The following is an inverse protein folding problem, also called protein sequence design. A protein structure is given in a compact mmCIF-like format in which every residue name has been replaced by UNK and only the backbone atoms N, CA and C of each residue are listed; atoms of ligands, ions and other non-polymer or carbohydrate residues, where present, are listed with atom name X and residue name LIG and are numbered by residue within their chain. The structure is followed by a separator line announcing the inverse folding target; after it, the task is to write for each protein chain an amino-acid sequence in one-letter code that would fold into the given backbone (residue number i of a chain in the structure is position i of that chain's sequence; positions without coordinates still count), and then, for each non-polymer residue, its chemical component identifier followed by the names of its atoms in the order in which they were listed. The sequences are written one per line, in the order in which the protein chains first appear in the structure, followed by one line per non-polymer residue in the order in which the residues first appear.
data_IF_298426894957
#
_entry.id   IF_298426894957
#
_cell.length_a   1.000
_cell.length_b   1.000
_cell.length_c   1.000
_cell.angle_alpha   90.00
_cell.angle_beta   90.00
_cell.angle_gamma   90.00
#
_symmetry.space_group_name_H-M   'P 1'
#
loop_
_entity.id
_entity.type
_entity.pdbx_description
1 polymer ?
#
# COMPACT_ATOMS: atom_id res chain seq x y z
N UNK A 1 30.55 26.56 0.04
CA UNK A 1 29.17 25.46 0.53
C UNK A 1 27.91 26.06 -0.63
N UNK A 2 27.27 24.58 -0.54
CA UNK A 2 25.85 25.03 -1.04
C UNK A 2 24.63 25.57 -0.30
N UNK A 3 23.79 26.06 -0.70
CA UNK A 3 22.56 26.60 -0.26
C UNK A 3 22.06 25.61 -0.72
N UNK A 4 20.56 25.89 0.01
CA UNK A 4 20.09 24.96 0.09
C UNK A 4 18.93 25.26 -0.98
N UNK A 5 18.70 26.73 -1.45
CA UNK A 5 17.96 27.40 -2.81
C UNK A 5 18.96 26.70 -3.83
N UNK A 6 20.23 26.21 -3.59
CA UNK A 6 20.68 25.83 -5.27
C UNK A 6 20.64 24.44 -5.21
N UNK A 7 20.29 23.76 -4.51
CA UNK A 7 19.93 21.99 -4.75
C UNK A 7 18.76 22.12 -5.46
N UNK A 8 19.53 20.88 -7.25
CA UNK A 8 18.04 20.37 -7.75
C UNK A 8 17.15 20.01 -7.22
N UNK A 9 15.71 19.75 -8.43
CA UNK A 9 14.13 18.86 -7.88
C UNK A 9 14.77 17.52 -7.74
N UNK A 10 14.51 16.62 -6.71
CA UNK A 10 14.27 15.23 -6.30
C UNK A 10 13.74 14.55 -7.97
N UNK A 11 14.70 13.67 -7.39
CA UNK A 11 14.56 12.61 -8.99
C UNK A 11 16.11 13.09 -9.91
N UNK A 12 16.21 14.41 -9.93
CA UNK A 12 17.37 14.52 -11.37
C UNK A 12 18.61 13.83 -10.69
N UNK A 13 19.67 13.42 -12.02
CA UNK A 13 20.76 12.89 -11.84
C UNK A 13 21.60 14.06 -11.54
N UNK A 14 22.29 14.02 -10.61
CA UNK A 14 24.01 14.80 -10.35
C UNK A 14 24.95 14.56 -9.66
N UNK A 15 25.96 15.34 -10.14
CA UNK A 15 27.09 15.11 -9.28
C UNK A 15 27.21 16.08 -8.39
N UNK A 16 28.22 15.49 -7.53
CA UNK A 16 27.62 16.56 -6.14
C UNK A 16 29.57 16.16 -5.62
N UNK A 17 29.88 17.13 -5.36
CA UNK A 17 31.58 17.78 -4.92
C UNK A 17 30.94 18.05 -3.00
N UNK A 18 31.67 16.87 -2.17
CA UNK A 18 31.55 17.42 -0.90
C UNK A 18 33.03 16.90 -0.23
N UNK A 19 33.18 17.89 0.90
CA UNK A 19 34.12 17.50 2.06
C UNK A 19 33.72 16.36 2.89
N UNK A 20 34.95 15.42 3.04
CA UNK A 20 34.55 14.32 4.19
C UNK A 20 35.73 14.08 5.44
N UNK A 21 35.83 13.58 5.94
CA UNK A 21 36.78 13.20 6.56
C UNK A 21 37.85 12.30 6.27
N UNK A 22 38.09 11.76 5.29
CA UNK A 22 38.66 11.35 4.30
C UNK A 22 39.14 12.23 3.28
N UNK A 23 38.92 13.48 3.09
CA UNK A 23 39.29 14.95 2.25
C UNK A 23 37.59 14.81 1.30
N UNK A 24 38.34 15.32 -0.10
CA UNK A 24 37.02 15.17 -1.01
C UNK A 24 36.81 14.13 -1.66
N UNK A 25 35.37 14.25 -2.41
CA UNK A 25 35.10 13.18 -2.51
C UNK A 25 33.94 13.84 -3.90
N UNK A 26 33.84 13.24 -5.27
CA UNK A 26 32.92 13.17 -6.23
C UNK A 26 32.18 12.24 -6.23
N UNK A 27 30.99 12.26 -5.84
CA UNK A 27 29.81 11.27 -5.94
C UNK A 27 28.92 11.67 -7.00
N UNK A 28 28.11 10.78 -7.77
CA UNK A 28 27.40 10.43 -8.98
C UNK A 28 26.25 9.59 -8.78
N UNK A 29 24.78 10.24 -8.61
CA UNK A 29 23.45 9.66 -8.34
C UNK A 29 22.35 10.63 -8.52
N UNK A 30 21.16 10.01 -8.02
CA UNK A 30 19.92 10.81 -8.24
C UNK A 30 19.93 11.13 -6.78
N UNK A 31 18.95 12.28 -7.23
CA UNK A 31 18.60 13.00 -5.94
C UNK A 31 17.56 12.65 -5.39
N UNK A 32 17.52 12.28 -3.80
CA UNK A 32 16.45 11.76 -3.11
C UNK A 32 16.20 13.19 -2.25
N UNK A 33 15.01 12.51 -1.92
CA UNK A 33 14.56 13.61 -0.34
C UNK A 33 15.49 13.10 0.96
N UNK A 34 15.77 14.38 1.08
CA UNK A 34 16.67 14.58 1.99
C UNK A 34 16.31 13.66 3.26
N UNK A 35 17.57 13.12 4.26
CA UNK A 35 16.95 12.11 4.97
C UNK A 35 17.13 13.17 6.17
N UNK A 36 17.45 14.59 6.33
CA UNK A 36 17.03 15.54 7.60
C UNK A 36 17.27 17.08 6.62
N UNK A 37 16.74 17.83 7.83
CA UNK A 37 16.73 19.57 7.56
C UNK A 37 18.43 19.74 7.50
N UNK A 38 18.89 20.57 6.20
CA UNK A 38 20.00 21.10 5.90
C UNK A 38 20.93 20.17 5.42
N UNK A 39 20.70 18.72 4.75
CA UNK A 39 21.05 17.64 4.18
C UNK A 39 20.98 17.50 2.83
N UNK A 40 21.43 16.76 2.36
CA UNK A 40 21.35 16.45 0.78
C UNK A 40 21.55 14.60 0.38
N UNK A 41 20.72 13.91 -0.22
CA UNK A 41 20.67 12.44 -0.13
C UNK A 41 21.05 12.78 -1.53
N UNK A 42 21.61 11.80 -1.92
CA UNK A 42 22.05 11.16 -2.83
C UNK A 42 22.21 9.49 -3.52
N UNK A 43 20.83 8.74 -3.92
CA UNK A 43 21.49 7.62 -4.58
C UNK A 43 22.60 7.16 -5.31
N UNK A 44 23.41 6.33 -4.85
CA UNK A 44 24.74 6.30 -6.09
C UNK A 44 24.56 5.54 -7.10
N UNK A 45 25.29 5.32 -8.13
CA UNK A 45 25.01 4.29 -9.15
C UNK A 45 24.80 2.94 -8.62
N UNK A 46 25.83 2.78 -7.34
CA UNK A 46 26.05 1.03 -7.06
C UNK A 46 24.92 1.18 -5.68
N UNK A 47 23.73 1.74 -5.76
CA UNK A 47 22.35 1.36 -4.80
C UNK A 47 22.46 1.70 -3.91
N UNK A 48 23.50 2.51 -3.31
CA UNK A 48 23.92 3.12 -2.14
C UNK A 48 23.38 4.41 -1.72
N UNK A 49 22.28 4.65 -0.86
CA UNK A 49 22.23 6.18 -0.59
C UNK A 49 23.46 6.72 0.73
N UNK A 50 23.71 7.77 0.31
CA UNK A 50 24.56 9.18 0.85
C UNK A 50 24.12 10.47 1.17
N UNK A 51 24.17 10.45 2.49
CA UNK A 51 23.51 11.83 2.85
C UNK A 51 24.90 13.10 3.40
N UNK A 52 25.33 14.16 3.06
CA UNK A 52 25.71 14.98 3.25
C UNK A 52 25.14 16.27 3.56
N UNK A 53 25.49 16.95 5.15
CA UNK A 53 25.16 17.97 5.57
C UNK A 53 25.26 19.19 4.47
N UNK A 54 24.52 20.06 3.89
CA UNK A 54 24.67 21.49 2.45
C UNK A 54 25.74 21.73 3.22
N UNK A 55 26.58 22.25 4.34
CA UNK A 55 27.69 23.18 4.57
C UNK A 55 28.69 22.01 4.19
N UNK A 56 29.22 20.80 4.16
CA UNK A 56 29.82 19.88 3.61
C UNK A 56 29.46 19.54 2.35
N UNK A 57 28.54 20.65 1.69
CA UNK A 57 28.96 19.81 0.40
C UNK A 57 29.46 21.25 -0.55
N UNK A 58 30.27 21.21 -1.46
CA UNK A 58 31.55 22.55 -2.14
C UNK A 58 30.51 22.56 -3.54
N UNK A 59 29.86 21.80 -4.16
CA UNK A 59 29.18 21.97 -5.65
C UNK A 59 28.42 20.52 -5.67
N UNK A 60 27.24 21.23 -6.50
CA UNK A 60 26.12 20.11 -6.93
C UNK A 60 25.67 20.78 -8.40
N UNK A 61 26.31 19.50 -9.30
CA UNK A 61 26.35 19.66 -11.01
C UNK A 61 25.13 19.03 -11.47
N UNK A 62 23.44 19.30 -12.06
CA UNK A 62 22.94 18.75 -12.71
C UNK A 62 23.47 18.18 -13.82
N UNK A 63 23.40 16.78 -14.37
CA UNK A 63 23.79 16.34 -15.01
C UNK A 63 22.27 15.94 -16.38
N UNK A 64 21.24 15.38 -15.43
CA UNK A 64 20.08 15.64 -16.03
C UNK A 64 19.00 15.88 -15.30
N UNK A 65 17.83 16.38 -15.51
CA UNK A 65 16.62 16.68 -14.84
C UNK A 65 16.03 15.50 -14.92
N UNK A 66 14.96 15.40 -13.74
CA UNK A 66 14.10 14.13 -13.66
C UNK A 66 13.00 13.65 -14.30
N UNK A 67 13.27 12.79 -15.56
CA UNK A 67 12.08 12.52 -16.07
C UNK A 67 11.16 12.09 -15.58
N UNK A 68 9.63 13.02 -15.80
CA UNK A 68 9.01 12.26 -15.20
C UNK A 68 8.21 10.93 -16.47
N UNK A 69 8.97 9.97 -15.86
CA UNK A 69 8.31 8.68 -16.09
C UNK A 69 7.44 8.62 -16.19
N UNK A 70 6.09 8.80 -17.08
CA UNK A 70 4.99 7.92 -16.61
C UNK A 70 4.78 6.51 -17.14
N UNK A 71 5.00 5.56 -15.73
CA UNK A 71 4.69 4.25 -16.31
C UNK A 71 3.79 3.93 -16.73
N UNK A 72 3.88 3.04 -18.22
CA UNK A 72 2.81 2.68 -19.01
C UNK A 72 2.24 1.68 -18.17
N UNK A 73 0.57 2.16 -17.64
CA UNK A 73 0.10 1.52 -17.54
C UNK A 73 -1.13 0.70 -18.39
N UNK A 74 0.20 -0.63 -18.69
CA UNK A 74 -0.21 -1.59 -19.60
C UNK A 74 -1.37 -2.10 -18.74
N UNK A 75 -2.66 -1.81 -19.06
CA UNK A 75 -4.15 -2.70 -18.82
C UNK A 75 -3.95 -4.13 -18.78
N UNK A 76 -3.73 -4.59 -18.29
CA UNK A 76 -4.05 -6.45 -18.20
C UNK A 76 -5.23 -6.56 -17.97
N UNK A 77 -6.52 -6.38 -19.27
CA UNK A 77 -7.43 -6.51 -19.09
C UNK A 77 -7.34 -8.44 -18.80
N UNK A 78 -7.44 -8.53 -17.83
CA UNK A 78 -7.98 -9.92 -17.45
C UNK A 78 -9.52 -10.65 -18.02
N UNK A 79 -9.43 -11.43 -18.73
CA UNK A 79 -10.35 -11.99 -19.08
C UNK A 79 -11.69 -12.67 -17.51
N UNK A 80 -12.25 -12.14 -16.91
CA UNK A 80 -13.20 -12.37 -16.00
C UNK A 80 -14.39 -13.50 -15.86
N UNK A 81 -13.91 -14.50 -15.20
CA UNK A 81 -14.50 -15.73 -15.56
C UNK A 81 -16.12 -15.32 -14.39
N UNK A 82 -17.02 -15.61 -15.65
CA UNK A 82 -18.44 -14.77 -15.12
C UNK A 82 -18.93 -15.93 -13.67
N UNK A 83 -18.78 -17.36 -13.66
CA UNK A 83 -18.87 -18.15 -12.86
C UNK A 83 -18.68 -17.58 -11.09
N UNK A 84 -17.63 -16.74 -11.63
CA UNK A 84 -16.93 -16.90 -10.04
C UNK A 84 -17.63 -15.62 -9.22
N UNK A 85 -17.52 -15.77 -8.05
CA UNK A 85 -18.31 -14.79 -6.92
C UNK A 85 -17.72 -13.23 -7.29
N UNK A 86 -18.69 -12.39 -6.54
CA UNK A 86 -17.69 -10.54 -6.83
C UNK A 86 -17.24 -10.18 -5.43
N UNK A 87 -16.24 -10.20 -5.13
CA UNK A 87 -15.71 -9.51 -4.03
C UNK A 87 -15.28 -8.24 -4.34
N UNK A 88 -15.42 -7.33 -3.02
CA UNK A 88 -14.90 -6.40 -3.48
C UNK A 88 -13.77 -5.84 -1.77
N UNK A 89 -12.83 -5.15 -2.92
CA UNK A 89 -11.79 -5.08 -1.96
C UNK A 89 -11.84 -3.34 -1.32
N UNK A 90 -12.11 -2.99 0.19
CA UNK A 90 -12.31 -1.86 0.26
C UNK A 90 -10.62 -1.14 1.16
N UNK A 91 -10.29 -0.71 0.27
CA UNK A 91 -8.96 -0.22 1.01
C UNK A 91 -8.78 1.14 1.85
N UNK A 92 -8.46 1.02 3.21
CA UNK A 92 -8.20 1.69 4.14
C UNK A 92 -6.83 2.35 4.75
N UNK A 93 -5.75 1.77 3.97
CA UNK A 93 -4.54 2.20 3.73
C UNK A 93 -3.87 0.68 4.26
N UNK A 94 -2.50 0.58 4.75
CA UNK A 94 -1.57 -0.70 4.93
C UNK A 94 -1.03 -0.92 3.94
N UNK A 95 0.35 -1.65 4.10
CA UNK A 95 0.93 -1.66 2.83
C UNK A 95 1.09 -2.74 1.62
N UNK A 96 0.05 -3.25 2.43
CA UNK A 96 -0.56 -4.57 1.45
C UNK A 96 -0.59 -4.71 -0.22
N UNK A 97 -0.75 -3.77 -0.30
CA UNK A 97 -0.59 -3.13 -1.79
C UNK A 97 0.24 -2.09 -2.42
N UNK A 98 1.19 -2.22 -1.84
CA UNK A 98 2.23 -1.10 -2.11
C UNK A 98 3.50 -1.74 -3.57
N UNK A 99 3.51 -0.85 -4.27
CA UNK A 99 4.90 -1.05 -4.90
C UNK A 99 5.81 0.10 -4.43
N UNK A 100 7.02 -0.59 -4.66
CA UNK A 100 8.58 0.54 -4.59
C UNK A 100 9.15 0.44 -5.99
N UNK A 101 8.93 2.30 -6.04
CA UNK A 101 9.64 2.33 -7.43
C UNK A 101 10.92 2.16 -6.44
N UNK A 102 12.16 0.98 -7.26
CA UNK A 102 13.36 0.71 -6.85
C UNK A 102 14.62 1.86 -7.45
N UNK A 103 13.90 3.07 -8.45
CA UNK A 103 15.53 3.66 -9.16
C UNK A 103 14.99 5.31 -7.57
N UNK A 104 13.61 4.99 -7.56
CA UNK A 104 13.49 6.49 -6.37
C UNK A 104 13.93 6.21 -4.66
N UNK A 105 13.32 4.45 -4.61
CA UNK A 105 12.79 4.30 -3.44
C UNK A 105 11.24 4.60 -2.29
N UNK A 106 10.55 4.93 -3.86
CA UNK A 106 9.20 5.87 -3.44
C UNK A 106 8.62 4.34 -3.05
N UNK A 107 7.54 4.91 -2.21
CA UNK A 107 6.49 3.57 -2.27
C UNK A 107 5.24 4.20 -2.25
N UNK A 108 4.58 3.63 -4.09
CA UNK A 108 3.32 3.97 -4.06
C UNK A 108 2.39 2.63 -3.82
N UNK A 109 1.15 3.41 -3.24
CA UNK A 109 -0.04 2.07 -3.05
C UNK A 109 -1.07 2.14 -4.63
N UNK A 110 -1.14 1.13 -4.54
CA UNK A 110 -1.77 0.49 -5.41
C UNK A 110 -3.33 0.32 -5.45
N UNK A 111 -4.55 0.53 -6.22
CA UNK A 111 -5.66 0.72 -5.66
C UNK A 111 -6.42 0.61 -6.71
N UNK A 112 -6.14 0.18 -7.80
CA UNK A 112 -6.91 -0.51 -8.98
C UNK A 112 -7.31 -1.74 -9.25
N UNK A 113 -7.93 -2.67 -9.59
CA UNK A 113 -8.22 -3.70 -9.80
C UNK A 113 -7.29 -4.56 -11.23
N UNK A 114 -6.86 -3.76 -11.81
CA UNK A 114 -5.73 -3.97 -12.43
C UNK A 114 -4.63 -3.82 -12.28
N UNK A 115 -4.17 -3.05 -11.31
CA UNK A 115 -2.58 -3.08 -10.52
C UNK A 115 -2.48 -3.92 -9.60
N UNK A 116 -3.39 -4.62 -9.07
CA UNK A 116 -4.00 -5.40 -7.87
C UNK A 116 -3.67 -6.97 -8.47
N UNK A 117 -4.60 -7.12 -9.49
CA UNK A 117 -4.53 -8.28 -10.43
C UNK A 117 -2.98 -8.67 -11.05
N UNK A 118 -2.37 -7.46 -11.77
CA UNK A 118 -0.66 -7.24 -11.94
C UNK A 118 0.25 -7.53 -11.07
N UNK A 119 -0.13 -7.46 -9.44
CA UNK A 119 0.93 -7.72 -8.32
C UNK A 119 0.77 -9.41 -7.72
N UNK A 120 -0.73 -9.44 -7.86
CA UNK A 120 -1.75 -11.23 -7.56
C UNK A 120 -2.26 -11.43 -8.33
N UNK A 121 -2.17 -11.74 -9.49
CA UNK A 121 -2.73 -12.49 -10.34
C UNK A 121 -3.53 -13.76 -9.69
N UNK A 122 -3.30 -14.46 -9.00
CA UNK A 122 -3.83 -15.23 -8.40
C UNK A 122 -5.69 -15.32 -7.82
N UNK A 123 -5.56 -13.64 -7.22
CA UNK A 123 -6.67 -13.19 -7.03
C UNK A 123 -7.71 -13.43 -7.98
N UNK A 124 -7.35 -13.60 -9.53
CA UNK A 124 -8.17 -13.74 -10.84
C UNK A 124 -8.72 -15.51 -10.61
N UNK A 125 -8.13 -16.36 -10.24
CA UNK A 125 -8.83 -17.42 -10.02
C UNK A 125 -9.91 -17.91 -8.88
N UNK A 126 -9.74 -17.14 -7.92
CA UNK A 126 -10.52 -17.23 -6.41
C UNK A 126 -12.22 -16.18 -6.96
N UNK A 127 -11.85 -15.11 -7.45
CA UNK A 127 -13.13 -14.12 -7.33
C UNK A 127 -12.85 -13.19 -8.51
N UNK A 128 -13.96 -12.33 -9.00
CA UNK A 128 -14.19 -11.46 -10.00
C UNK A 128 -13.98 -10.03 -8.66
N UNK A 129 -12.78 -9.60 -9.06
CA UNK A 129 -12.19 -8.56 -7.88
C UNK A 129 -12.71 -6.97 -8.48
N UNK A 130 -13.80 -6.39 -7.61
CA UNK A 130 -13.50 -4.89 -7.29
C UNK A 130 -13.47 -4.36 -6.33
N UNK A 131 -12.93 -3.34 -6.69
CA UNK A 131 -12.23 -2.19 -5.38
C UNK A 131 -12.81 -0.51 -5.24
N UNK A 132 -12.20 -0.34 -3.67
CA UNK A 132 -12.86 1.13 -3.29
C UNK A 132 -11.81 1.72 -2.41
N UNK A 133 -11.56 2.88 -2.58
CA UNK A 133 -10.67 3.86 -1.82
C UNK A 133 -11.34 4.43 -0.96
N UNK A 134 -11.15 3.57 0.68
CA UNK A 134 -11.83 4.89 1.81
C UNK A 134 -10.75 5.31 2.33
N UNK A 135 -9.55 5.16 1.90
CA UNK A 135 -8.36 6.26 2.20
C UNK A 135 -7.30 5.73 2.29
N UNK A 136 -5.94 6.64 2.98
CA UNK A 136 -4.71 5.81 3.01
C UNK A 136 -4.33 6.51 4.60
N UNK A 137 -5.31 5.67 5.58
CA UNK A 137 -5.18 6.08 6.79
C UNK A 137 -3.91 4.94 7.71
N UNK A 138 -3.12 5.71 8.43
CA UNK A 138 -2.21 4.36 9.39
C UNK A 138 -3.44 3.95 10.44
N UNK A 139 -3.24 2.62 10.37
CA UNK A 139 -3.99 1.93 11.69
C UNK A 139 -4.11 2.85 12.81
N UNK A 140 -3.29 3.52 13.28
CA UNK A 140 -3.25 4.36 15.02
C UNK A 140 -4.13 5.61 14.73
N UNK A 141 -4.26 6.19 13.58
CA UNK A 141 -5.28 6.89 13.30
C UNK A 141 -7.00 6.54 12.70
N UNK A 142 -7.13 5.79 12.81
CA UNK A 142 -8.22 4.89 12.90
C UNK A 142 -8.98 5.13 14.00
N UNK A 143 -10.44 5.88 13.87
CA UNK A 143 -11.86 6.32 14.61
C UNK A 143 -12.81 5.81 14.08
N UNK A 144 -13.92 5.99 15.11
CA UNK A 144 -15.35 5.62 15.17
C UNK A 144 -15.84 6.18 13.79
N UNK A 145 -15.34 7.43 13.21
CA UNK A 145 -16.46 7.79 11.83
C UNK A 145 -15.43 6.89 10.69
N UNK A 146 -14.46 6.25 11.01
CA UNK A 146 -13.51 5.42 10.07
C UNK A 146 -14.31 4.32 9.85
N UNK A 147 -14.39 4.00 11.09
CA UNK A 147 -15.13 2.15 11.12
C UNK A 147 -16.83 2.26 10.31
N UNK A 148 -17.72 4.19 11.23
CA UNK A 148 -18.96 3.62 10.22
C UNK A 148 -18.84 4.01 8.54
N UNK A 149 -17.87 4.53 7.96
CA UNK A 149 -17.21 4.40 6.39
C UNK A 149 -17.45 2.95 5.66
N UNK A 150 -16.21 2.32 6.70
CA UNK A 150 -16.24 1.04 6.27
C UNK A 150 -17.41 0.12 6.60
N UNK A 151 -18.37 0.33 7.30
CA UNK A 151 -19.55 -0.94 7.53
C UNK A 151 -20.62 0.12 6.52
N UNK A 152 -20.82 1.52 5.96
CA UNK A 152 -21.60 1.80 4.93
C UNK A 152 -20.82 1.20 3.55
N UNK A 153 -19.70 1.24 3.53
CA UNK A 153 -19.23 0.71 2.01
C UNK A 153 -19.08 -0.45 1.49
N UNK A 154 -19.51 -1.49 3.03
CA UNK A 154 -19.85 -2.71 3.11
C UNK A 154 -20.83 -3.05 2.28
N UNK A 155 -21.45 -2.69 3.33
CA UNK A 155 -23.38 -2.80 3.19
C UNK A 155 -23.51 -1.82 1.82
N UNK A 156 -23.19 -1.23 0.70
CA UNK A 156 -23.52 -0.57 -0.75
C UNK A 156 -22.62 -2.08 -1.60
N UNK A 157 -21.70 -2.53 -1.32
CA UNK A 157 -20.86 -3.66 -2.26
C UNK A 157 -21.89 -4.92 -2.21
N UNK A 158 -22.51 -5.43 -0.79
CA UNK A 158 -23.54 -6.19 -0.87
C UNK A 158 -24.65 -6.04 -1.65
N UNK A 159 -25.29 -4.92 -1.28
CA UNK A 159 -26.24 -3.73 -2.51
C UNK A 159 -25.83 -4.04 -3.54
N UNK A 160 -24.97 -4.15 -4.07
CA UNK A 160 -24.53 -4.30 -6.04
C UNK A 160 -24.31 -5.90 -6.01
N UNK A 161 -24.55 -7.02 -5.13
CA UNK A 161 -24.39 -8.23 -5.17
C UNK A 161 -22.58 -9.06 -5.04
N UNK A 162 -21.75 -8.08 -4.27
CA UNK A 162 -21.04 -8.99 -3.37
C UNK A 162 -21.21 -10.15 -3.10
N UNK A 163 -20.49 -11.54 -2.66
CA UNK A 163 -20.27 -12.79 -2.14
C UNK A 163 -19.78 -12.46 -0.68
N UNK A 164 -18.61 -11.46 -1.08
CA UNK A 164 -17.83 -10.89 0.68
C UNK A 164 -16.82 -9.42 0.01
N UNK A 165 -16.62 -8.96 1.08
CA UNK A 165 -15.79 -7.78 1.31
C UNK A 165 -14.84 -8.30 1.88
N UNK A 166 -13.32 -7.68 1.54
CA UNK A 166 -11.83 -8.03 2.20
C UNK A 166 -11.64 -6.15 2.46
N UNK A 167 -11.13 -6.03 3.74
CA UNK A 167 -11.19 -4.93 4.19
C UNK A 167 -9.43 -4.63 4.23
N UNK A 168 -8.74 -4.00 3.63
CA UNK A 168 -6.77 -3.48 3.77
C UNK A 168 -7.10 -2.92 4.28
N UNK A 169 -6.35 -3.06 5.85
CA UNK A 169 -6.24 -2.45 6.90
C UNK A 169 -4.49 -2.44 7.39
N UNK A 170 -4.16 -1.39 8.04
CA UNK A 170 -2.38 -1.20 9.39
C UNK A 170 -2.84 -2.72 10.39
N UNK A 171 -2.02 -3.38 10.90
CA UNK A 171 -1.94 -4.37 11.77
C UNK A 171 -2.53 -3.77 13.09
N UNK A 172 -2.19 -2.01 13.77
CA UNK A 172 -1.96 -2.20 14.97
C UNK A 172 -3.30 -2.01 15.61
N UNK A 173 -4.15 -1.86 15.03
CA UNK A 173 -5.81 -1.62 15.36
C UNK A 173 -6.74 -2.25 14.71
N UNK A 174 -6.52 -3.35 13.67
CA UNK A 174 -7.09 -4.09 12.63
C UNK A 174 -8.37 -4.58 13.79
N UNK A 175 -7.88 -5.07 14.63
CA UNK A 175 -8.67 -6.47 15.65
C UNK A 175 -9.78 -4.88 16.59
N UNK A 176 -9.30 -3.80 16.69
CA UNK A 176 -10.93 -3.11 16.84
C UNK A 176 -11.81 -2.70 15.76
N UNK A 177 -11.07 -2.46 14.52
CA UNK A 177 -11.98 -2.62 13.78
C UNK A 177 -12.67 -3.58 13.29
N UNK A 178 -12.30 -4.80 13.39
CA UNK A 178 -13.45 -5.64 13.05
C UNK A 178 -14.17 -6.41 14.48
N UNK A 179 -13.97 -6.12 15.35
CA UNK A 179 -14.93 -5.69 16.50
C UNK A 179 -15.94 -4.84 16.62
N UNK A 180 -15.57 -3.55 15.91
CA UNK A 180 -16.56 -2.34 15.69
C UNK A 180 -17.59 -3.05 14.75
N UNK A 181 -16.89 -3.66 13.37
CA UNK A 181 -17.79 -3.73 12.45
C UNK A 181 -18.64 -4.90 12.61
N UNK A 182 -18.62 -6.06 13.10
CA UNK A 182 -19.38 -7.05 14.18
C UNK A 182 -20.44 -6.13 14.82
N UNK A 183 -20.11 -5.41 15.39
CA UNK A 183 -21.25 -4.53 16.19
C UNK A 183 -22.35 -4.13 15.41
N UNK A 184 -21.59 -3.25 14.15
CA UNK A 184 -22.56 -2.46 13.16
C UNK A 184 -23.55 -3.48 12.38
N UNK A 185 -23.17 -4.46 12.36
CA UNK A 185 -23.69 -5.52 11.17
C UNK A 185 -24.46 -6.26 12.30
N UNK A 186 -24.24 -7.15 13.53
CA UNK A 186 -24.96 -7.97 14.44
C UNK A 186 -25.06 -7.68 16.04
N UNK A 187 -25.10 -6.03 16.44
CA UNK A 187 -24.80 -5.70 17.81
C UNK A 187 -26.22 -5.82 18.17
N UNK A 188 -27.23 -5.47 17.33
CA UNK A 188 -28.70 -5.88 17.56
C UNK A 188 -29.41 -7.24 16.76
N UNK A 189 -28.76 -8.15 17.21
CA UNK A 189 -29.32 -9.54 16.37
C UNK A 189 -28.75 -9.85 14.73
N UNK A 190 -28.51 -8.96 14.07
CA UNK A 190 -28.48 -8.49 12.73
C UNK A 190 -27.71 -9.65 12.21
N UNK A 191 -27.39 -10.14 11.00
CA UNK A 191 -26.61 -10.86 10.22
C UNK A 191 -25.99 -9.70 8.93
N UNK A 192 -25.22 -9.68 8.54
CA UNK A 192 -24.28 -9.25 7.23
C UNK A 192 -24.73 -10.06 6.13
N UNK A 193 -24.96 -9.19 5.31
CA UNK A 193 -25.75 -9.85 4.14
C UNK A 193 -24.46 -10.59 2.92
N UNK A 194 -23.26 -10.97 3.63
CA UNK A 194 -22.21 -11.54 2.79
C UNK A 194 -20.90 -11.37 3.95
N UNK A 195 -19.57 -12.11 3.88
CA UNK A 195 -18.67 -12.24 4.46
C UNK A 195 -17.80 -10.75 4.73
N UNK A 196 -17.45 -10.46 5.63
CA UNK A 196 -16.25 -9.48 5.66
C UNK A 196 -14.98 -10.09 6.37
N UNK A 197 -13.99 -9.98 5.71
CA UNK A 197 -12.75 -10.22 5.98
C UNK A 197 -11.76 -8.99 6.25
N UNK A 198 -11.00 -8.74 7.51
CA UNK A 198 -10.13 -8.00 7.41
C UNK A 198 -8.74 -8.64 7.34
N UNK A 199 -7.81 -7.73 6.79
CA UNK A 199 -6.45 -8.20 6.29
C UNK A 199 -5.27 -6.91 6.33
N UNK A 200 -4.30 -7.65 6.13
CA UNK A 200 -3.21 -6.27 6.53
C UNK A 200 -1.89 -7.39 6.20
N UNK A 201 -0.53 -6.75 6.61
CA UNK A 201 0.60 -7.32 6.56
C UNK A 201 1.47 -7.32 7.55
N UNK A 202 2.36 -7.79 8.08
CA UNK A 202 3.34 -7.46 9.38
C UNK A 202 4.46 -6.91 8.76
N UNK A 203 5.06 -7.88 7.34
CA UNK A 203 6.04 -7.30 6.83
C UNK A 203 5.45 -6.96 5.49
N UNK A 204 6.34 -4.86 5.39
CA UNK A 204 5.80 -4.62 4.32
C UNK A 204 5.95 -5.10 2.87
N UNK A 205 5.44 -4.93 1.90
CA UNK A 205 5.03 -5.23 0.47
C UNK A 205 6.45 -4.98 -0.29
N UNK A 206 7.20 -4.13 -0.15
CA UNK A 206 8.18 -4.02 -0.41
C UNK A 206 9.45 -5.03 -0.66
N UNK A 207 9.43 -5.82 0.45
CA UNK A 207 10.54 -7.54 0.90
C UNK A 207 9.39 -8.24 0.31
N UNK A 208 11.09 -9.25 -0.41
CA UNK A 208 10.53 -10.40 -1.43
C UNK A 208 9.91 -11.52 -0.10
N UNK A 209 10.09 -11.03 0.94
CA UNK A 209 9.69 -11.85 2.39
C UNK A 209 7.93 -11.80 3.06
N UNK A 210 7.33 -10.77 2.17
CA UNK A 210 6.04 -9.93 2.50
C UNK A 210 5.23 -11.26 2.53
N UNK A 211 4.35 -11.05 3.38
CA UNK A 211 3.40 -11.64 3.79
C UNK A 211 1.62 -11.46 2.89
N UNK A 212 1.88 -10.10 2.42
CA UNK A 212 0.67 -9.56 2.36
C UNK A 212 -0.19 -9.90 1.16
N UNK A 213 0.70 -10.72 0.13
CA UNK A 213 0.03 -11.66 -1.03
C UNK A 213 -0.74 -12.53 -0.14
N UNK A 214 -0.23 -13.62 0.37
CA UNK A 214 -0.24 -14.97 0.74
C UNK A 214 -1.74 -14.34 1.54
N UNK A 215 -2.34 -13.52 2.60
CA UNK A 215 -2.69 -12.77 3.16
C UNK A 215 -4.35 -12.75 2.63
N UNK A 216 -3.91 -11.45 1.23
CA UNK A 216 -4.69 -11.48 0.76
C UNK A 216 -5.47 -12.25 -0.28
N UNK A 217 -4.76 -12.80 -0.59
CA UNK A 217 -5.24 -14.27 -1.62
C UNK A 217 -5.98 -15.00 -0.73
N UNK A 218 -5.86 -15.48 0.60
CA UNK A 218 -6.82 -15.94 1.76
C UNK A 218 -7.67 -15.50 1.87
N UNK A 219 -7.49 -14.14 1.92
CA UNK A 219 -8.95 -13.39 2.65
C UNK A 219 -10.26 -13.25 1.18
N UNK A 220 -9.55 -13.11 0.40
CA UNK A 220 -10.36 -12.99 -0.88
C UNK A 220 -11.16 -14.82 -1.00
N UNK A 221 -10.08 -15.42 -0.90
CA UNK A 221 -10.37 -17.04 -1.09
C UNK A 221 -11.83 -17.35 0.11
N UNK A 222 -11.79 -16.53 1.42
CA UNK A 222 -12.70 -16.53 2.30
C UNK A 222 -13.93 -16.25 2.25
N UNK A 223 -13.21 -14.71 1.46
CA UNK A 223 -14.80 -13.58 1.22
C UNK A 223 -15.84 -14.14 0.44
N UNK A 224 -15.02 -15.01 -0.47
CA UNK A 224 -15.63 -15.45 -1.63
C UNK A 224 -16.15 -16.82 -1.63
N UNK A 225 -16.05 -17.54 -0.67
CA UNK A 225 -15.98 -19.19 -0.93
C UNK A 225 -16.21 -19.39 0.90
N UNK A 226 -16.40 -19.07 1.65
CA UNK A 226 -16.03 -18.90 3.27
C UNK A 226 -17.84 -19.68 3.53
N UNK A 227 -17.98 -20.17 4.89
CA UNK A 227 -19.06 -20.26 5.33
C UNK A 227 -20.07 -18.93 5.31
N UNK A 228 -21.29 -19.16 5.15
CA UNK A 228 -22.55 -18.00 5.26
C UNK A 228 -22.55 -17.41 6.37
N UNK A 229 -22.30 -15.98 7.01
CA UNK A 229 -22.15 -15.82 8.08
C UNK A 229 -23.61 -15.69 9.00
N UNK A 230 -23.71 -15.78 10.29
CA UNK A 230 -24.42 -16.48 11.23
C UNK A 230 -24.81 -15.12 12.11
N UNK A 231 -23.85 -14.29 12.08
CA UNK A 231 -24.19 -13.06 13.17
C UNK A 231 -23.34 -13.24 14.30
N UNK A 232 -23.27 -14.80 15.03
CA UNK A 232 -22.79 -14.83 16.08
C UNK A 232 -21.42 -14.99 16.18
N UNK A 233 -20.38 -13.96 16.34
CA UNK A 233 -18.90 -13.94 16.22
C UNK A 233 -18.41 -13.81 14.97
N UNK A 234 -19.19 -14.30 13.92
CA UNK A 234 -18.63 -14.42 12.60
C UNK A 234 -18.66 -13.11 11.44
N UNK A 235 -19.09 -11.98 12.02
CA UNK A 235 -20.04 -10.83 11.37
C UNK A 235 -18.87 -10.05 10.52
N UNK A 236 -17.94 -10.17 11.13
CA UNK A 236 -16.39 -10.03 10.67
C UNK A 236 -15.37 -11.08 11.15
N UNK A 237 -14.29 -11.16 10.09
CA UNK A 237 -13.27 -12.09 10.54
C UNK A 237 -11.96 -11.67 10.37
N UNK A 238 -10.56 -11.97 10.63
CA UNK A 238 -9.53 -11.22 10.59
C UNK A 238 -9.03 -12.41 10.22
N UNK A 239 -8.05 -12.40 8.44
CA UNK A 239 -7.32 -13.11 7.84
C UNK A 239 -6.10 -12.65 7.47
N UNK A 240 -4.99 -13.56 8.25
CA UNK A 240 -3.52 -13.14 9.05
C UNK A 240 -2.88 -14.64 8.47
N UNK A 241 -1.36 -14.52 7.80
CA UNK A 241 -0.95 -15.98 7.99
C UNK A 241 -0.85 -16.66 9.42
N UNK A 242 -0.51 -17.60 9.74
CA UNK A 242 -0.49 -18.70 10.97
C UNK A 242 1.00 -18.33 11.31
N UNK A 243 1.93 -17.83 12.44
CA UNK A 243 3.23 -17.77 12.67
C UNK A 243 3.70 -18.84 12.70
#
# INVERSE_FOLDING_TARGET
MVEASEVPEIGSKVRLRASTWNGEVDLEGILLAPSADAHITVKLVNGYNVSHPLSAVNSVEVISVAESGSVSEDEVAVAEDESLPIVFILHTGGTIASKVDYATGAVTARFEPEELLGAVPELASHARIRTRKLGNMWSDDIRGRHWNRMAVAAAEAFGEGAAGVVITHGTDTMHLSAAALSYAFSGEGGVPAGRIAFTGSQRSSDRGSSDGAENLIAAVHWAAHGPTPSGASDSAVIVMHEG
#
